data_IF_912912387495
#
_entry.id   IF_912912387495
#
_cell.length_a   1.000
_cell.length_b   1.000
_cell.length_c   1.000
_cell.angle_alpha   90.00
_cell.angle_beta   90.00
_cell.angle_gamma   90.00
#
_symmetry.space_group_name_H-M   'P 1'
#
loop_
_entity.id
_entity.type
_entity.pdbx_description
1 polymer ?
#
# COMPACT_ATOMS: atom_id res chain seq x y z
N UNK A 1 22.59 -3.00 -4.12
CA UNK A 1 23.59 -1.67 -3.74
C UNK A 1 22.84 -1.10 -3.98
N UNK A 2 22.03 -0.04 -2.66
CA UNK A 2 21.38 1.29 -3.44
C UNK A 2 22.16 2.29 -2.54
N UNK A 3 23.18 2.44 -2.79
CA UNK A 3 24.12 3.06 -1.70
C UNK A 3 23.84 4.40 -1.80
N UNK A 4 23.47 4.86 -2.74
CA UNK A 4 22.89 6.36 -2.67
C UNK A 4 21.84 7.21 -2.51
N UNK A 5 20.62 6.44 -2.90
CA UNK A 5 19.31 6.58 -3.22
C UNK A 5 18.12 7.51 -2.53
N UNK A 6 18.42 8.60 -2.62
CA UNK A 6 17.23 9.47 -1.94
C UNK A 6 15.73 8.90 -2.13
N UNK A 7 14.94 9.13 -1.41
CA UNK A 7 13.32 8.86 -0.96
C UNK A 7 12.94 10.29 -0.68
N UNK A 8 11.77 10.50 -1.89
CA UNK A 8 11.13 11.90 -1.23
C UNK A 8 9.75 11.65 -1.31
N UNK A 9 9.22 12.38 -0.45
CA UNK A 9 8.00 12.57 -0.03
C UNK A 9 7.09 13.47 -0.32
N UNK A 10 6.40 13.62 -1.00
CA UNK A 10 5.52 14.64 -1.10
C UNK A 10 4.12 14.29 -0.54
N UNK A 11 3.95 14.84 0.72
CA UNK A 11 2.60 14.50 1.90
C UNK A 11 3.55 13.35 2.46
N UNK A 12 3.26 13.58 3.69
CA UNK A 12 3.70 12.41 4.81
C UNK A 12 3.11 12.20 5.48
N UNK A 13 1.68 11.80 5.40
CA UNK A 13 0.23 11.23 6.07
C UNK A 13 0.70 9.97 6.03
N UNK A 14 0.27 8.87 6.85
CA UNK A 14 -0.55 7.67 7.25
C UNK A 14 0.08 6.86 6.60
N UNK A 15 -0.12 7.06 4.96
CA UNK A 15 0.56 5.79 4.27
C UNK A 15 2.21 6.16 3.77
N UNK A 16 2.70 7.70 3.66
CA UNK A 16 3.92 7.88 3.30
C UNK A 16 4.43 7.47 4.17
N UNK A 17 4.34 7.41 5.40
CA UNK A 17 4.67 7.05 7.24
C UNK A 17 4.70 5.59 7.02
N UNK A 18 3.98 4.86 6.50
CA UNK A 18 4.18 3.23 6.80
C UNK A 18 5.03 2.83 5.36
N UNK A 19 5.20 3.26 4.43
CA UNK A 19 6.01 2.68 3.20
C UNK A 19 7.72 3.14 4.02
N UNK A 20 7.98 4.75 4.13
CA UNK A 20 9.03 5.16 5.15
C UNK A 20 9.67 3.91 5.98
N UNK A 21 8.83 3.59 6.81
CA UNK A 21 9.20 2.63 7.93
C UNK A 21 9.33 1.64 7.54
N UNK A 22 8.57 1.26 6.94
CA UNK A 22 8.84 -0.31 6.04
C UNK A 22 10.20 0.24 5.01
N UNK A 23 10.52 0.66 4.46
CA UNK A 23 12.20 1.00 4.10
C UNK A 23 13.04 0.90 4.85
N UNK A 24 12.63 1.79 6.09
CA UNK A 24 14.16 1.44 7.35
C UNK A 24 14.27 0.38 7.83
N UNK A 25 12.84 -0.13 8.30
CA UNK A 25 12.80 -1.54 8.62
C UNK A 25 13.39 -2.48 7.47
N UNK A 26 13.29 -3.05 6.43
CA UNK A 26 13.88 -4.01 5.73
C UNK A 26 15.27 -3.46 5.30
N UNK A 27 15.63 -2.48 5.84
CA UNK A 27 17.03 -2.00 5.32
C UNK A 27 17.70 -1.57 4.34
N UNK A 28 16.40 -1.13 3.50
CA UNK A 28 16.55 -0.74 2.21
C UNK A 28 17.03 0.42 1.72
N UNK A 29 16.80 1.29 2.77
CA UNK A 29 16.79 2.34 3.01
C UNK A 29 17.09 3.26 4.36
N UNK A 30 18.57 3.99 4.67
CA UNK A 30 18.70 4.41 5.74
C UNK A 30 17.78 5.36 6.12
N UNK A 31 17.16 5.92 7.11
CA UNK A 31 16.48 7.20 7.75
C UNK A 31 17.13 8.36 7.15
N UNK A 32 18.16 8.88 7.19
CA UNK A 32 18.93 9.92 6.53
C UNK A 32 18.83 10.05 4.79
N UNK A 33 18.45 9.04 4.55
CA UNK A 33 18.29 9.19 3.02
C UNK A 33 16.79 9.41 2.93
N UNK A 34 15.90 9.55 3.75
CA UNK A 34 14.48 10.11 3.35
C UNK A 34 14.17 11.70 3.68
N UNK A 35 13.86 12.13 2.97
CA UNK A 35 12.96 13.41 2.81
C UNK A 35 11.64 13.61 2.81
N UNK A 36 11.47 14.60 3.50
CA UNK A 36 9.73 14.84 3.28
C UNK A 36 9.00 16.28 3.36
N UNK A 37 7.99 16.99 2.69
CA UNK A 37 7.29 17.44 3.36
C UNK A 37 5.31 17.48 3.11
N UNK A 38 5.39 18.38 3.85
CA UNK A 38 3.51 18.18 3.93
C UNK A 38 2.91 19.46 4.36
N UNK A 39 1.64 20.01 4.58
CA UNK A 39 0.96 20.86 4.41
C UNK A 39 1.16 21.39 6.31
N UNK A 40 1.39 20.18 7.32
CA UNK A 40 1.05 20.78 8.51
C UNK A 40 2.77 20.64 9.05
N UNK A 41 3.51 21.75 9.08
CA UNK A 41 5.23 21.41 8.92
C UNK A 41 5.51 21.15 10.56
N UNK A 42 4.77 21.31 11.41
CA UNK A 42 5.25 21.11 12.84
C UNK A 42 5.27 19.68 12.85
N UNK A 43 3.63 19.09 12.27
CA UNK A 43 3.14 17.79 12.79
C UNK A 43 4.47 16.72 11.83
N UNK A 44 4.94 17.65 10.40
CA UNK A 44 6.12 16.87 10.17
C UNK A 44 7.18 16.94 10.34
N UNK A 45 7.70 17.79 11.60
CA UNK A 45 9.03 18.04 11.90
C UNK A 45 8.88 16.82 13.16
N UNK A 46 7.62 16.76 13.65
CA UNK A 46 7.55 15.35 14.66
C UNK A 46 7.99 13.88 14.32
N UNK A 47 7.03 13.94 13.11
CA UNK A 47 6.94 12.66 12.26
C UNK A 47 8.36 12.13 12.16
N UNK A 48 8.79 13.04 11.22
CA UNK A 48 10.15 12.68 10.49
C UNK A 48 11.44 12.58 11.38
N UNK A 49 11.51 13.31 12.79
CA UNK A 49 12.30 13.24 13.76
C UNK A 49 11.61 12.12 14.31
N UNK A 50 10.91 11.07 14.70
CA UNK A 50 10.74 9.80 15.38
C UNK A 50 11.13 8.79 14.66
N UNK A 51 11.40 8.91 13.25
CA UNK A 51 12.01 8.06 12.64
C UNK A 51 13.58 8.37 12.01
N UNK A 52 14.04 9.32 12.11
CA UNK A 52 15.24 10.12 11.85
C UNK A 52 15.61 10.82 10.18
N UNK A 53 14.18 10.45 9.85
CA UNK A 53 14.34 11.57 8.53
C UNK A 53 14.39 13.30 8.86
N UNK A 54 14.44 13.74 7.26
CA UNK A 54 14.26 15.13 6.83
C UNK A 54 13.17 15.91 6.43
N UNK A 55 13.36 16.59 7.30
CA UNK A 55 11.58 17.69 7.37
C UNK A 55 12.08 18.67 6.32
N UNK A 56 11.85 19.22 4.80
CA UNK A 56 11.49 20.22 4.01
C UNK A 56 10.31 21.04 4.48
N UNK A 57 10.35 22.31 3.60
CA UNK A 57 9.26 23.01 3.71
C UNK A 57 8.41 22.74 2.87
N UNK A 58 8.43 22.20 1.08
CA UNK A 58 8.37 22.45 0.32
C UNK A 58 8.41 21.74 -1.13
N UNK A 59 7.31 20.87 -1.78
CA UNK A 59 7.70 20.04 -2.91
C UNK A 59 8.78 20.23 -3.55
N UNK A 60 9.39 21.52 -3.80
CA UNK A 60 10.33 21.73 -4.86
C UNK A 60 11.66 21.21 -4.26
N UNK A 61 12.16 21.45 -3.13
CA UNK A 61 12.92 21.17 -2.02
C UNK A 61 13.09 19.60 -1.83
N UNK A 62 11.65 18.81 -1.91
CA UNK A 62 11.73 17.63 -2.07
C UNK A 62 12.47 17.06 -3.27
N UNK A 63 12.07 17.45 -4.58
CA UNK A 63 12.14 16.77 -5.90
C UNK A 63 13.59 17.22 -6.20
N UNK A 64 13.63 18.14 -5.60
CA UNK A 64 15.26 18.55 -5.79
C UNK A 64 16.61 17.81 -5.06
N UNK A 65 16.17 17.16 -3.87
CA UNK A 65 16.96 16.36 -2.85
C UNK A 65 16.97 14.69 -3.27
N UNK A 66 15.42 14.54 -4.16
CA UNK A 66 15.48 13.10 -3.65
C UNK A 66 15.45 12.28 -5.12
N UNK A 67 16.13 11.16 -5.54
CA UNK A 67 16.15 9.90 -7.22
C UNK A 67 14.74 9.49 -7.28
N UNK A 68 14.12 9.08 -6.14
CA UNK A 68 12.55 9.03 -6.08
C UNK A 68 11.46 9.93 -5.66
N UNK A 69 10.39 9.95 -6.15
CA UNK A 69 9.72 11.24 -5.69
C UNK A 69 8.46 10.35 -5.45
N UNK A 70 7.86 10.51 -4.18
CA UNK A 70 6.92 9.52 -3.64
C UNK A 70 5.50 10.20 -3.81
N UNK A 71 4.91 11.13 -4.30
CA UNK A 71 3.05 11.60 -4.46
C UNK A 71 2.63 10.93 -3.46
N UNK A 72 2.44 10.98 -2.25
CA UNK A 72 1.42 10.75 -1.00
C UNK A 72 0.36 11.90 -0.24
N UNK A 73 -0.45 12.48 -1.96
CA UNK A 73 -0.83 13.49 -1.03
C UNK A 73 -2.39 13.14 -1.34
N UNK A 74 -3.42 13.75 -1.05
CA UNK A 74 -4.71 13.29 -1.51
C UNK A 74 -5.04 13.79 -3.19
N UNK A 75 -5.68 12.80 -3.97
CA UNK A 75 -6.02 12.83 -5.33
C UNK A 75 -6.42 14.35 -5.65
N UNK A 76 -7.09 15.38 -5.15
CA UNK A 76 -7.71 16.66 -5.73
C UNK A 76 -6.30 17.20 -5.60
N UNK A 77 -5.41 17.33 -5.07
CA UNK A 77 -4.02 18.38 -4.17
C UNK A 77 -3.12 18.18 -5.39
N UNK A 78 -3.10 16.88 -6.47
CA UNK A 78 -1.78 16.47 -7.23
C UNK A 78 -2.00 17.53 -8.17
N UNK A 79 -2.73 17.84 -9.00
CA UNK A 79 -2.44 18.69 -9.84
C UNK A 79 -1.90 19.99 -9.20
N UNK A 80 -2.30 21.10 -8.45
CA UNK A 80 -1.82 21.82 -7.72
C UNK A 80 0.12 22.41 -7.39
N UNK A 81 -0.01 20.88 -6.32
CA UNK A 81 1.04 20.45 -5.66
C UNK A 81 2.51 20.52 -6.60
N UNK A 82 2.11 19.50 -8.05
CA UNK A 82 2.67 18.93 -8.57
C UNK A 82 3.23 19.78 -10.01
N UNK A 83 2.42 20.92 -10.30
CA UNK A 83 2.82 21.66 -11.35
C UNK A 83 4.24 22.60 -10.69
N UNK A 84 4.13 23.55 -9.92
CA UNK A 84 5.18 23.84 -9.46
C UNK A 84 6.43 23.23 -9.51
N UNK A 85 6.67 21.62 -9.54
CA UNK A 85 7.76 20.55 -9.27
C UNK A 85 7.87 20.24 -10.25
N UNK A 86 7.63 20.62 -11.68
CA UNK A 86 7.90 19.57 -12.80
C UNK A 86 9.21 19.98 -13.46
N UNK A 87 9.45 21.08 -13.75
CA UNK A 87 11.00 21.88 -13.59
C UNK A 87 11.95 20.89 -13.33
N UNK A 88 11.55 20.55 -12.04
CA UNK A 88 12.55 20.18 -10.94
C UNK A 88 12.87 18.75 -11.43
N UNK A 89 11.82 17.92 -11.95
CA UNK A 89 11.61 16.51 -12.14
C UNK A 89 12.25 16.33 -13.34
N UNK A 90 12.76 17.26 -14.47
CA UNK A 90 13.40 17.19 -15.56
C UNK A 90 15.15 16.54 -15.21
N UNK A 91 15.12 15.50 -15.08
CA UNK A 91 16.25 15.00 -14.90
C UNK A 91 15.98 13.21 -15.02
N UNK A 92 17.16 12.92 -16.07
CA UNK A 92 17.13 11.15 -16.09
C UNK A 92 17.32 10.12 -15.39
N UNK A 93 17.56 10.87 -14.25
CA UNK A 93 18.03 9.79 -12.48
C UNK A 93 16.90 9.95 -11.93
N UNK A 94 15.78 10.75 -12.52
CA UNK A 94 14.69 11.09 -11.31
C UNK A 94 13.36 9.86 -11.85
N UNK A 95 12.42 9.60 -10.91
CA UNK A 95 11.02 9.03 -11.41
C UNK A 95 9.97 9.57 -10.04
N UNK A 96 8.94 9.63 -10.50
CA UNK A 96 7.62 9.96 -9.85
C UNK A 96 6.84 8.26 -9.39
N UNK A 97 6.69 8.26 -8.40
CA UNK A 97 5.96 7.29 -7.64
C UNK A 97 4.56 7.75 -7.18
N UNK A 98 3.64 7.62 -7.98
CA UNK A 98 2.29 8.02 -7.67
C UNK A 98 1.28 6.77 -6.58
N UNK A 99 1.22 7.53 -5.47
CA UNK A 99 0.00 6.63 -4.50
C UNK A 99 -1.24 7.04 -4.26
N UNK A 100 -1.39 8.22 -5.40
CA UNK A 100 -2.93 8.95 -5.00
C UNK A 100 -3.67 8.05 -5.91
N UNK A 101 -5.01 7.86 -5.59
CA UNK A 101 -5.85 6.72 -5.97
C UNK A 101 -6.82 7.76 -6.65
N UNK A 102 -6.88 6.67 -7.75
CA UNK A 102 -7.60 7.36 -8.96
C UNK A 102 -6.66 8.18 -10.39
N UNK A 103 -5.39 8.71 -9.93
CA UNK A 103 -4.14 8.83 -10.70
C UNK A 103 -3.82 8.09 -11.80
N UNK A 104 -4.29 7.87 -12.74
CA UNK A 104 -3.41 6.78 -13.76
C UNK A 104 -2.50 7.92 -14.77
N UNK A 105 -1.42 6.85 -15.43
CA UNK A 105 -0.37 7.10 -16.39
C UNK A 105 -0.68 8.42 -17.40
N UNK A 106 -1.83 8.25 -17.94
CA UNK A 106 -2.54 9.04 -18.80
C UNK A 106 -2.99 10.40 -18.31
N UNK A 107 -3.43 10.52 -16.97
CA UNK A 107 -3.87 11.62 -16.17
C UNK A 107 -2.39 12.30 -15.44
N UNK A 108 -1.46 11.79 -15.55
CA UNK A 108 -0.11 12.33 -15.39
C UNK A 108 0.46 12.88 -16.30
N UNK A 109 0.29 11.95 -17.90
CA UNK A 109 0.83 12.58 -19.22
C UNK A 109 0.08 14.02 -19.07
N UNK A 110 -1.35 14.20 -19.17
CA UNK A 110 -2.47 15.04 -19.50
C UNK A 110 -1.92 16.66 -18.82
N UNK A 111 -1.55 16.53 -17.32
CA UNK A 111 -1.00 17.00 -16.13
C UNK A 111 0.81 18.26 -16.81
N UNK A 112 1.21 16.88 -17.35
CA UNK A 112 2.70 17.09 -17.49
C UNK A 112 3.18 18.23 -18.70
N UNK A 113 1.76 17.54 -19.80
CA UNK A 113 1.57 17.88 -20.82
C UNK A 113 3.24 18.16 -21.61
N UNK A 114 3.54 18.98 -22.40
CA UNK A 114 5.11 18.45 -23.15
C UNK A 114 6.41 18.25 -22.40
N UNK A 115 6.36 18.43 -21.10
CA UNK A 115 7.39 17.30 -20.25
C UNK A 115 6.78 16.32 -19.80
N UNK A 116 5.93 15.08 -20.61
CA UNK A 116 5.69 14.15 -20.05
C UNK A 116 6.60 13.18 -20.55
N UNK A 117 7.31 13.51 -21.67
CA UNK A 117 8.41 13.00 -22.35
C UNK A 117 9.83 13.09 -21.81
N UNK A 118 9.67 14.10 -20.65
CA UNK A 118 11.01 13.85 -20.16
C UNK A 118 11.01 13.18 -18.34
N UNK A 119 9.60 13.25 -17.96
CA UNK A 119 9.47 12.87 -16.87
C UNK A 119 8.84 11.21 -16.40
N UNK A 120 9.55 10.51 -16.04
CA UNK A 120 9.08 9.11 -15.32
C UNK A 120 8.26 9.27 -14.55
N UNK A 121 7.10 8.07 -14.72
CA UNK A 121 6.42 7.92 -13.76
C UNK A 121 5.85 6.57 -13.46
N UNK A 122 5.55 6.29 -12.84
CA UNK A 122 4.89 5.00 -12.26
C UNK A 122 3.58 5.20 -11.27
N UNK A 123 2.39 5.08 -11.67
CA UNK A 123 1.40 5.10 -10.82
C UNK A 123 0.92 3.81 -9.85
N UNK A 124 0.80 3.78 -8.96
CA UNK A 124 0.45 2.88 -7.51
C UNK A 124 -0.53 3.03 -6.76
N UNK A 125 -1.25 1.71 -5.72
CA UNK A 125 -1.82 1.92 -4.83
C UNK A 125 -1.48 0.89 -3.50
N UNK A 126 -0.70 1.44 -2.65
CA UNK A 126 -0.11 0.51 -1.63
C UNK A 126 -1.19 0.04 -0.52
N UNK A 127 -0.78 -0.75 0.49
CA UNK A 127 -1.65 -0.58 1.73
C UNK A 127 -1.13 -0.27 2.60
N UNK A 128 -1.20 -0.16 3.91
CA UNK A 128 -1.17 -0.22 5.38
C UNK A 128 -0.19 -1.26 5.92
N UNK A 129 -0.19 -2.17 5.74
CA UNK A 129 1.12 -3.32 5.96
C UNK A 129 2.64 -3.41 5.56
N UNK A 130 2.60 -2.31 4.44
CA UNK A 130 4.08 -1.95 3.43
C UNK A 130 4.95 -1.89 5.07
N UNK A 131 4.12 -1.23 6.00
CA UNK A 131 4.87 -0.51 7.93
C UNK A 131 5.66 -1.99 8.25
N UNK A 132 5.25 -3.09 7.96
CA UNK A 132 5.86 -4.55 8.52
C UNK A 132 6.01 -5.44 7.47
N UNK A 133 6.62 -4.72 6.33
CA UNK A 133 7.29 -5.62 5.02
C UNK A 133 6.32 -6.78 4.70
N UNK A 134 4.77 -6.30 4.80
CA UNK A 134 3.64 -7.41 4.48
C UNK A 134 2.98 -6.60 3.69
N UNK A 135 3.44 -5.39 2.80
CA UNK A 135 2.27 -5.02 2.20
C UNK A 135 1.61 -5.62 0.60
N UNK A 136 0.80 -4.80 -0.45
CA UNK A 136 1.06 -4.79 -1.50
C UNK A 136 0.89 -3.60 -2.32
N UNK A 137 1.39 -3.70 -2.90
CA UNK A 137 1.67 -2.28 -4.25
C UNK A 137 1.21 -2.88 -5.51
N UNK A 138 -0.77 -2.16 -5.11
CA UNK A 138 -1.13 -2.40 -6.57
C UNK A 138 -0.43 -1.78 -7.58
N UNK A 139 0.28 -1.88 -8.84
CA UNK A 139 1.35 -1.26 -9.53
C UNK A 139 0.57 -1.19 -11.14
N UNK A 140 0.37 0.27 -11.78
CA UNK A 140 -0.39 -0.03 -13.10
C UNK A 140 0.45 -0.37 -13.85
N UNK A 141 0.10 -1.39 -14.76
CA UNK A 141 1.42 -2.43 -15.61
C UNK A 141 2.12 -1.38 -16.97
N UNK A 142 1.50 0.21 -17.16
CA UNK A 142 2.52 0.83 -17.75
C UNK A 142 2.71 2.00 -16.92
N UNK A 143 3.69 2.13 -17.43
CA UNK A 143 4.60 3.23 -17.16
C UNK A 143 5.43 3.79 -17.89
N UNK A 144 6.56 4.88 -17.33
CA UNK A 144 7.48 5.51 -18.27
C UNK A 144 9.22 5.08 -17.98
N UNK A 145 8.37 4.52 -16.77
CA UNK A 145 10.12 4.50 -16.35
C UNK A 145 11.24 3.88 -17.36
N UNK A 146 12.56 4.12 -17.33
CA UNK A 146 13.73 3.32 -17.63
C UNK A 146 13.47 2.06 -17.17
N UNK A 147 14.72 0.99 -17.67
CA UNK A 147 14.64 -0.15 -17.59
C UNK A 147 15.82 -0.27 -16.12
N UNK A 148 16.48 0.58 -16.11
CA UNK A 148 17.28 1.29 -14.50
C UNK A 148 16.43 1.59 -13.55
N UNK A 149 15.15 2.39 -13.57
CA UNK A 149 14.70 2.92 -13.05
C UNK A 149 13.49 1.89 -12.32
N UNK A 150 12.86 1.43 -13.15
CA UNK A 150 12.29 -0.23 -12.85
C UNK A 150 12.66 -1.10 -12.11
N UNK A 151 14.36 -1.34 -12.46
CA UNK A 151 14.98 -2.06 -11.39
C UNK A 151 14.83 -1.95 -10.08
N UNK A 152 15.14 -0.33 -10.18
CA UNK A 152 15.35 0.48 -8.70
C UNK A 152 14.07 0.11 -7.97
N UNK A 153 12.68 0.25 -9.00
CA UNK A 153 11.31 0.87 -8.01
C UNK A 153 11.11 -0.69 -7.82
N UNK A 154 11.14 -1.66 -8.85
CA UNK A 154 11.50 -3.30 -7.54
C UNK A 154 12.16 -3.61 -6.80
N UNK A 155 13.27 -3.16 -6.88
CA UNK A 155 14.45 -3.53 -5.26
C UNK A 155 13.69 -2.74 -3.85
N UNK A 156 13.13 -1.46 -4.30
CA UNK A 156 12.88 -0.82 -3.66
C UNK A 156 11.82 -1.34 -2.60
N UNK A 157 10.28 -1.35 -3.51
CA UNK A 157 9.36 -1.63 -3.25
C UNK A 157 8.99 -3.13 -2.67
N UNK A 158 9.86 -4.56 -3.81
CA UNK A 158 9.67 -5.27 -3.44
C UNK A 158 10.28 -6.14 -1.86
N UNK A 159 11.48 -5.27 -1.45
CA UNK A 159 11.32 -5.68 0.18
C UNK A 159 10.38 -5.47 0.69
N UNK A 160 9.27 -4.63 1.15
CA UNK A 160 8.53 -4.11 1.80
C UNK A 160 6.79 -4.65 1.37
N UNK A 161 6.86 -4.95 -0.28
CA UNK A 161 5.41 -5.56 -0.83
C UNK A 161 5.47 -6.48 -1.84
N UNK A 162 4.45 -7.05 -1.64
CA UNK A 162 3.66 -8.02 -2.81
C UNK A 162 3.96 -6.43 -3.87
N UNK A 163 4.36 -6.50 -5.43
CA UNK A 163 4.39 -5.85 -6.30
C UNK A 163 3.37 -6.90 -7.09
N UNK A 164 2.14 -5.95 -7.18
CA UNK A 164 1.14 -6.69 -8.43
C UNK A 164 0.75 -5.95 -9.42
N UNK A 165 1.05 -6.20 -10.44
CA UNK A 165 0.72 -5.24 -11.83
C UNK A 165 -0.86 -5.94 -12.40
N UNK A 166 -1.67 -4.40 -12.51
CA UNK A 166 -3.03 -5.16 -13.24
C UNK A 166 -3.02 -3.62 -14.33
N UNK A 167 -4.18 -3.70 -15.36
CA UNK A 167 -4.07 -2.99 -16.61
C UNK A 167 -4.67 -1.87 -15.83
N UNK A 168 -4.65 -0.81 -16.65
CA UNK A 168 -5.24 0.74 -15.70
C UNK A 168 -6.59 0.14 -15.77
N UNK A 169 -7.40 -0.33 -16.52
CA UNK A 169 -9.27 -0.17 -15.65
C UNK A 169 -9.16 -1.20 -14.54
N UNK A 170 -8.18 -1.98 -14.42
CA UNK A 170 -8.67 -3.15 -12.98
C UNK A 170 -8.12 -2.35 -11.75
N UNK A 171 -7.52 -1.09 -12.13
CA UNK A 171 -6.62 -0.53 -10.75
C UNK A 171 -7.65 -0.23 -9.89
N UNK A 172 -8.83 -0.30 -9.89
CA UNK A 172 -10.15 0.43 -8.89
C UNK A 172 -10.51 -1.26 -8.01
N UNK A 173 -11.04 -2.58 -8.61
CA UNK A 173 -10.91 -3.37 -8.07
C UNK A 173 -10.10 -3.37 -7.49
N UNK A 174 -8.78 -3.69 -8.00
CA UNK A 174 -7.39 -3.90 -7.39
C UNK A 174 -7.19 -3.14 -6.02
N UNK A 175 -7.41 -2.01 -6.07
CA UNK A 175 -7.56 -1.16 -4.96
C UNK A 175 -8.46 -1.70 -3.64
N UNK A 176 -9.60 -1.79 -4.31
CA UNK A 176 -10.97 -2.71 -3.62
C UNK A 176 -10.00 -3.78 -2.74
N UNK A 177 -9.51 -4.75 -3.52
CA UNK A 177 -9.30 -5.70 -2.82
C UNK A 177 -8.06 -5.70 -1.73
N UNK A 178 -6.87 -4.94 -2.01
CA UNK A 178 -5.76 -4.98 -2.13
C UNK A 178 -5.82 -3.75 -0.84
N UNK A 179 -6.34 -2.28 -1.01
CA UNK A 179 -6.12 -1.45 -0.17
C UNK A 179 -7.38 -0.89 0.56
N UNK A 180 -8.85 -1.65 0.63
CA UNK A 180 -9.87 -1.54 1.55
C UNK A 180 -10.38 -2.61 2.05
N UNK A 181 -10.16 -3.81 1.39
CA UNK A 181 -10.27 -4.50 2.44
C UNK A 181 -9.50 -5.00 3.60
N UNK A 182 -8.46 -4.36 3.67
CA UNK A 182 -7.66 -4.62 5.51
C UNK A 182 -8.56 -4.41 6.36
N UNK A 183 -9.62 -2.88 6.24
CA UNK A 183 -11.00 -2.76 6.96
C UNK A 183 -11.41 -3.82 7.40
N UNK A 184 -12.08 -4.52 6.33
CA UNK A 184 -12.92 -5.48 6.60
C UNK A 184 -12.56 -6.20 7.12
N UNK A 185 -11.12 -7.48 7.05
CA UNK A 185 -9.95 -7.76 7.71
C UNK A 185 -10.11 -8.04 8.95
N UNK A 186 -10.22 -6.58 9.66
CA UNK A 186 -9.67 -5.81 10.85
C UNK A 186 -11.25 -6.19 11.51
N UNK A 187 -12.06 -6.18 11.26
CA UNK A 187 -13.68 -6.15 11.12
C UNK A 187 -13.78 -7.71 11.77
N UNK A 188 -13.38 -8.77 10.98
CA UNK A 188 -13.42 -10.03 11.41
C UNK A 188 -12.47 -9.99 12.20
N UNK A 189 -11.09 -10.03 12.41
CA UNK A 189 -10.52 -9.92 13.38
C UNK A 189 -10.96 -9.61 14.60
N UNK A 190 -11.89 -8.29 14.97
CA UNK A 190 -12.76 -7.98 16.04
C UNK A 190 -13.93 -8.79 16.34
N UNK A 191 -14.23 -9.26 15.25
CA UNK A 191 -15.54 -10.05 15.63
C UNK A 191 -15.12 -11.99 16.10
N UNK A 192 -14.21 -12.38 15.82
CA UNK A 192 -13.34 -13.11 16.25
C UNK A 192 -12.69 -12.98 17.85
N UNK A 193 -12.13 -11.90 17.96
CA UNK A 193 -12.27 -11.46 18.96
C UNK A 193 -13.22 -10.80 20.50
N UNK A 194 -14.40 -10.78 19.71
CA UNK A 194 -15.52 -10.90 20.53
C UNK A 194 -16.01 -12.09 20.58
N UNK A 195 -15.44 -12.69 20.09
CA UNK A 195 -16.45 -14.14 20.04
C UNK A 195 -15.53 -15.28 21.07
N UNK A 196 -14.19 -15.05 20.65
CA UNK A 196 -13.52 -15.09 22.47
C UNK A 196 -13.39 -14.98 23.45
N UNK A 197 -13.77 -13.37 23.79
CA UNK A 197 -14.24 -13.00 25.29
C UNK A 197 -15.63 -13.78 25.36
N UNK A 198 -16.45 -13.90 24.67
CA UNK A 198 -17.80 -14.37 25.26
C UNK A 198 -17.88 -15.95 25.49
N UNK A 199 -16.70 -16.67 25.20
CA UNK A 199 -16.05 -18.20 25.40
C UNK A 199 -15.30 -17.72 26.56
N UNK A 200 -14.56 -16.65 27.25
CA UNK A 200 -14.15 -16.13 28.85
C UNK A 200 -12.33 -16.18 27.96
N UNK A 201 -11.83 -16.04 26.83
CA UNK A 201 -10.74 -15.90 26.52
C UNK A 201 -10.56 -14.29 26.74
N UNK A 202 -9.19 -13.65 27.53
CA UNK A 202 -8.49 -12.50 27.31
C UNK A 202 -8.98 -12.12 26.57
N UNK A 203 -9.07 -10.69 25.92
CA UNK A 203 -9.38 -10.10 24.72
C UNK A 203 -7.84 -9.88 23.80
N UNK A 204 -6.98 -9.52 24.54
CA UNK A 204 -5.62 -9.43 24.05
C UNK A 204 -5.10 -11.21 23.87
N UNK A 205 -5.38 -12.30 24.12
CA UNK A 205 -4.85 -13.31 23.65
C UNK A 205 -5.98 -13.47 22.49
N UNK A 206 -7.65 -13.23 22.35
CA UNK A 206 -8.12 -13.37 21.35
C UNK A 206 -7.60 -12.68 20.23
N UNK A 207 -7.53 -11.59 20.14
CA UNK A 207 -6.86 -10.76 18.63
C UNK A 207 -5.18 -11.10 18.31
N UNK A 208 -4.44 -11.91 18.94
CA UNK A 208 -3.08 -12.55 18.58
C UNK A 208 -3.33 -13.59 18.03
N UNK A 209 -4.57 -14.48 18.32
CA UNK A 209 -4.63 -15.73 17.89
C UNK A 209 -5.39 -15.32 16.86
N UNK A 210 -6.29 -14.75 16.76
CA UNK A 210 -7.20 -13.74 15.35
C UNK A 210 -5.87 -13.45 13.85
N UNK A 211 -5.02 -12.76 15.02
CA UNK A 211 -4.24 -11.76 13.82
C UNK A 211 -3.37 -12.91 13.23
N UNK A 212 -2.69 -14.01 14.52
CA UNK A 212 -1.93 -14.79 13.69
C UNK A 212 -2.37 -15.60 13.09
N UNK A 213 -3.68 -16.16 12.75
CA UNK A 213 -4.26 -16.91 11.66
C UNK A 213 -4.30 -16.96 10.65
N UNK A 214 -5.15 -15.35 10.78
CA UNK A 214 -5.10 -14.58 9.72
C UNK A 214 -3.60 -14.72 8.49
N UNK A 215 -2.70 -14.27 9.30
CA UNK A 215 -1.52 -13.75 8.44
C UNK A 215 -0.73 -15.16 7.78
N UNK A 216 -1.58 -16.49 9.05
CA UNK A 216 -1.17 -17.66 8.55
C UNK A 216 -2.15 -18.00 7.57
N UNK A 217 -2.65 -18.32 7.17
CA UNK A 217 -3.60 -18.61 6.32
C UNK A 217 -3.28 -18.24 4.55
N UNK A 218 -2.93 -16.80 4.80
CA UNK A 218 -2.69 -15.47 3.43
C UNK A 218 -0.64 -16.28 3.19
N UNK A 219 -0.28 -16.75 4.18
CA UNK A 219 1.42 -17.37 3.89
C UNK A 219 1.02 -18.32 2.97
N UNK A 220 0.02 -19.45 4.02
CA UNK A 220 -0.49 -20.42 2.86
C UNK A 220 -0.66 -20.57 1.64
N UNK A 221 -1.70 -19.98 1.36
CA UNK A 221 -1.96 -19.42 -0.21
C UNK A 221 -0.88 -19.22 -0.55
N UNK A 222 -0.06 -18.26 -0.34
CA UNK A 222 0.64 -17.35 -1.22
C UNK A 222 2.04 -18.18 -1.27
N UNK A 223 2.28 -19.81 -0.58
CA UNK A 223 3.34 -20.62 -0.55
C UNK A 223 2.56 -21.60 -1.51
N UNK A 224 1.28 -22.01 -1.57
CA UNK A 224 1.14 -23.11 -2.36
C UNK A 224 -0.14 -22.89 -3.52
N UNK A 225 -0.58 -21.88 -3.56
CA UNK A 225 -1.14 -21.17 -5.13
C UNK A 225 -2.85 -22.38 -4.78
N UNK A 226 -2.90 -23.13 -3.60
CA UNK A 226 -4.05 -23.93 -3.92
C UNK A 226 -5.33 -23.26 -3.76
N UNK A 227 -6.41 -23.58 -4.68
CA UNK A 227 -7.79 -23.01 -4.29
C UNK A 227 -8.31 -23.04 -3.21
N UNK A 228 -9.02 -21.47 -2.39
CA UNK A 228 -9.21 -21.39 -1.43
C UNK A 228 -10.26 -22.11 -1.00
N UNK A 229 -11.17 -22.86 -1.37
CA UNK A 229 -12.16 -23.59 -1.75
C UNK A 229 -11.34 -25.26 -0.80
N UNK A 230 -10.77 -25.52 -1.71
CA UNK A 230 -9.68 -26.60 -1.26
C UNK A 230 -9.11 -26.75 0.12
N UNK A 231 -8.76 -25.57 0.04
CA UNK A 231 -7.77 -25.41 1.55
C UNK A 231 -9.20 -24.60 2.69
N UNK A 232 -10.01 -24.52 2.52
CA UNK A 232 -11.04 -24.79 3.50
C UNK A 232 -11.62 -26.28 3.49
N UNK A 233 -11.39 -27.18 2.68
CA UNK A 233 -12.02 -28.48 2.79
C UNK A 233 -11.33 -29.44 3.20
N UNK A 234 -9.57 -29.17 3.02
CA UNK A 234 -8.84 -29.71 3.90
C UNK A 234 -9.22 -29.51 5.90
N UNK A 235 -9.70 -28.37 6.36
CA UNK A 235 -9.71 -28.52 7.42
C UNK A 235 -11.40 -28.25 7.70
N UNK A 236 -12.01 -28.92 7.00
CA UNK A 236 -13.33 -29.62 7.16
C UNK A 236 -13.63 -31.27 7.44
N UNK A 237 -13.39 -31.53 8.50
CA UNK A 237 -14.02 -33.26 8.36
C UNK A 237 -15.50 -33.53 8.65
N UNK A 238 -15.78 -34.49 8.21
CA UNK A 238 -17.33 -34.95 8.39
C UNK A 238 -17.35 -34.98 9.52
N UNK A 239 -18.76 -34.04 10.26
CA UNK A 239 -19.30 -33.97 11.19
C UNK A 239 -18.16 -33.10 12.10
N UNK A 240 -17.39 -32.69 11.73
CA UNK A 240 -16.27 -31.64 12.20
C UNK A 240 -16.53 -30.36 13.09
N UNK A 241 -16.16 -29.92 13.69
CA UNK A 241 -16.37 -28.53 14.29
C UNK A 241 -16.27 -27.46 13.16
N UNK A 242 -15.17 -27.72 12.88
CA UNK A 242 -15.03 -26.64 11.55
C UNK A 242 -16.18 -26.37 10.60
N UNK A 243 -16.48 -27.41 10.44
CA UNK A 243 -17.69 -27.86 9.10
C UNK A 243 -18.96 -27.44 9.48
N UNK A 244 -19.37 -27.16 11.00
CA UNK A 244 -20.68 -26.65 11.66
C UNK A 244 -20.64 -24.75 11.69
N UNK A 245 -19.30 -24.66 11.93
CA UNK A 245 -19.13 -23.17 11.93
C UNK A 245 -19.09 -22.23 10.99
N UNK A 246 -18.27 -23.31 9.71
CA UNK A 246 -18.86 -22.85 8.11
C UNK A 246 -20.11 -22.51 7.43
N UNK A 247 -20.77 -23.85 8.17
CA UNK A 247 -22.04 -24.01 7.45
C UNK A 247 -23.15 -22.50 8.52
N UNK A 248 -22.78 -22.07 9.28
CA UNK A 248 -23.25 -21.14 10.65
C UNK A 248 -23.09 -19.21 9.36
N UNK A 249 -21.84 -19.76 9.06
CA UNK A 249 -22.07 -18.02 8.37
C UNK A 249 -22.38 -18.69 6.62
N UNK A 250 -22.48 -19.38 6.33
CA UNK A 250 -22.92 -19.77 4.86
C UNK A 250 -24.69 -19.38 5.09
N UNK A 251 -25.51 -19.51 6.04
CA UNK A 251 -26.57 -19.40 6.40
C UNK A 251 -26.67 -18.16 6.81
N UNK A 252 -25.59 -17.19 7.19
CA UNK A 252 -25.55 -15.79 7.27
C UNK A 252 -25.05 -14.78 6.70
N UNK A 253 -25.26 -15.76 5.01
CA UNK A 253 -24.71 -14.75 3.64
C UNK A 253 -23.43 -14.39 3.70
N UNK A 254 -22.53 -14.79 4.99
CA UNK A 254 -21.04 -13.91 4.72
C UNK A 254 -20.41 -14.06 3.48
N UNK A 255 -20.42 -15.05 2.63
CA UNK A 255 -19.94 -14.68 0.92
C UNK A 255 -20.43 -13.01 0.07
N UNK A 256 -21.68 -13.15 0.34
CA UNK A 256 -22.51 -12.25 0.00
C UNK A 256 -22.32 -11.23 0.51
N UNK A 257 -22.27 -10.88 1.72
CA UNK A 257 -21.80 -9.46 2.75
C UNK A 257 -20.31 -9.25 2.17
N UNK A 258 -19.38 -9.71 2.15
CA UNK A 258 -18.03 -9.59 1.81
C UNK A 258 -18.28 -8.78 0.09
N UNK A 259 -18.64 -9.60 -0.67
CA UNK A 259 -19.09 -8.91 -2.21
C UNK A 259 -19.77 -7.86 -2.61
N UNK A 260 -20.89 -7.55 -1.68
CA UNK A 260 -22.03 -6.48 -1.60
C UNK A 260 -20.84 -5.68 -1.16
N UNK A 261 -19.71 -5.62 0.08
CA UNK A 261 -19.21 -4.54 0.08
C UNK A 261 -18.03 -3.85 -0.94
N UNK A 262 -17.54 -5.23 -1.63
CA UNK A 262 -16.62 -4.47 -3.01
C UNK A 262 -17.58 -3.92 -3.94
N UNK A 263 -19.18 -4.12 -4.35
CA UNK A 263 -20.35 -3.73 -4.81
C UNK A 263 -20.16 -2.30 -4.21
N UNK A 264 -20.06 -2.00 -3.26
CA UNK A 264 -21.02 -0.55 -2.70
C UNK A 264 -19.73 0.74 -3.13
N UNK A 265 -18.20 -0.18 -3.40
CA UNK A 265 -17.03 0.74 -2.95
C UNK A 265 -16.92 1.15 -4.65
N UNK A 266 -17.52 -0.07 -5.68
CA UNK A 266 -17.20 0.03 -7.09
C UNK A 266 -18.33 0.96 -7.80
N UNK A 267 -19.42 1.08 -6.77
CA UNK A 267 -20.64 1.42 -7.76
C UNK A 267 -20.84 2.52 -7.05
N UNK A 268 -19.98 3.73 -6.09
CA UNK A 268 -20.33 4.62 -5.25
C UNK A 268 -19.27 5.57 -6.53
#
# INVERSE_FOLDING_TARGET
MTDSTTIGFIGFGNMGQAIARGLIESGTVGADQIVACAAHYDKLVATTKAIGARAVHDPIEVAAAADVIIVAIKPYQVEAVMKPVVQTLVNESKFVVSIAAGWTLEKFQRMLGEMSELIHVQCTIPNTPMAVGKGVLVTEDVDTLTPEQRNRFEALFGSIALIERVDTAHMGIAMCIAGCAPAFTEMYMEALGDAGVKYGLQRATAYRLAAKMIEGVGALYMSEGEHPGAMKDAVCSPGGTTIKGVASLEESAFRGAVIKAVDAIEQG
#
